data_IF_676690815049
#
_entry.id   IF_676690815049
#
_cell.length_a   1.000
_cell.length_b   1.000
_cell.length_c   1.000
_cell.angle_alpha   90.00
_cell.angle_beta   90.00
_cell.angle_gamma   90.00
#
_symmetry.space_group_name_H-M   'P 1'
#
loop_
_entity.id
_entity.type
_entity.pdbx_description
1 polymer ?
#
# COMPACT_ATOMS: atom_id res chain seq x y z
N UNK A 1 -43.05 -40.32 -25.57
CA UNK A 1 -42.69 -40.65 -24.01
C UNK A 1 -41.49 -39.98 -23.97
N UNK A 2 -41.27 -38.85 -23.23
CA UNK A 2 -40.35 -37.71 -22.52
C UNK A 2 -39.78 -38.33 -21.43
N UNK A 3 -38.01 -38.64 -21.18
CA UNK A 3 -37.86 -38.77 -20.11
C UNK A 3 -37.69 -37.63 -18.97
N UNK A 4 -37.89 -38.22 -17.83
CA UNK A 4 -38.00 -37.00 -16.80
C UNK A 4 -36.52 -36.59 -16.79
N UNK A 5 -36.28 -35.16 -16.94
CA UNK A 5 -34.94 -34.72 -16.71
C UNK A 5 -34.81 -34.74 -14.77
N UNK A 6 -34.19 -35.47 -14.37
CA UNK A 6 -34.00 -35.31 -13.25
C UNK A 6 -32.97 -33.96 -12.89
N UNK A 7 -33.66 -33.81 -11.59
CA UNK A 7 -32.89 -32.47 -11.06
C UNK A 7 -31.35 -32.55 -10.62
N UNK A 8 -30.51 -31.63 -10.94
CA UNK A 8 -29.33 -31.66 -10.55
C UNK A 8 -28.89 -32.18 -9.15
N UNK A 9 -27.98 -33.03 -8.79
CA UNK A 9 -27.48 -33.89 -7.67
C UNK A 9 -27.01 -32.62 -6.61
N UNK A 10 -27.49 -32.43 -5.57
CA UNK A 10 -26.53 -31.40 -4.16
C UNK A 10 -25.24 -31.73 -3.74
N UNK A 11 -24.52 -32.74 -4.74
CA UNK A 11 -23.34 -33.25 -4.30
C UNK A 11 -21.79 -32.27 -4.97
N UNK A 12 -22.36 -31.60 -5.92
CA UNK A 12 -21.70 -30.95 -6.68
C UNK A 12 -21.24 -29.33 -5.74
N UNK A 13 -22.54 -28.55 -4.92
CA UNK A 13 -22.13 -27.48 -4.43
C UNK A 13 -21.52 -27.70 -2.89
N UNK A 14 -21.37 -28.60 -2.57
CA UNK A 14 -20.65 -29.03 -0.97
C UNK A 14 -19.43 -28.76 -1.84
N UNK A 15 -18.81 -29.61 -2.82
CA UNK A 15 -17.47 -29.81 -3.16
C UNK A 15 -16.30 -28.44 -3.54
N UNK A 16 -17.77 -27.37 -4.08
CA UNK A 16 -17.26 -26.02 -4.40
C UNK A 16 -16.47 -25.32 -3.15
N UNK A 17 -18.08 -25.48 -2.27
CA UNK A 17 -17.99 -24.78 -0.33
C UNK A 17 -16.36 -25.37 0.10
N UNK A 18 -16.25 -26.25 0.16
CA UNK A 18 -15.06 -27.01 0.81
C UNK A 18 -13.88 -26.74 -0.05
N UNK A 19 -13.57 -26.62 -1.05
CA UNK A 19 -11.88 -25.80 -1.90
C UNK A 19 -11.89 -24.89 -1.83
N UNK A 20 -13.75 -24.13 -1.89
CA UNK A 20 -12.96 -22.42 -1.29
C UNK A 20 -12.94 -22.13 -0.11
N UNK A 21 -13.42 -22.91 0.79
CA UNK A 21 -12.94 -22.95 2.38
C UNK A 21 -11.23 -23.00 2.44
N UNK A 22 -11.02 -23.98 1.78
CA UNK A 22 -9.39 -24.48 2.22
C UNK A 22 -8.53 -23.77 1.20
N UNK A 23 -8.96 -22.80 -0.03
CA UNK A 23 -8.23 -21.88 -0.09
C UNK A 23 -7.98 -20.55 0.77
N UNK A 24 -9.74 -20.37 1.59
CA UNK A 24 -9.01 -18.88 2.08
C UNK A 24 -8.93 -19.43 3.37
N UNK A 25 -8.46 -20.73 3.82
CA UNK A 25 -7.46 -21.16 4.75
C UNK A 25 -6.34 -20.72 4.88
N UNK A 26 -5.82 -21.24 3.81
CA UNK A 26 -4.32 -20.90 3.18
C UNK A 26 -3.82 -19.38 3.75
N UNK A 27 -4.93 -18.63 2.54
CA UNK A 27 -4.37 -17.11 2.90
C UNK A 27 -4.25 -16.71 4.00
N UNK A 28 -5.13 -17.13 5.15
CA UNK A 28 -5.21 -16.60 6.06
C UNK A 28 -4.12 -16.90 7.08
N UNK A 29 -3.68 -18.84 6.39
CA UNK A 29 -2.68 -19.02 7.24
C UNK A 29 -1.03 -18.43 6.99
N UNK A 30 -1.14 -17.61 5.87
CA UNK A 30 0.05 -16.99 5.08
C UNK A 30 -0.06 -15.18 5.97
N UNK A 31 -1.05 -15.02 6.33
CA UNK A 31 -1.42 -13.42 6.82
C UNK A 31 -0.59 -14.21 8.11
N UNK A 32 -1.01 -14.91 8.81
CA UNK A 32 -0.87 -15.29 10.73
C UNK A 32 0.47 -15.31 10.57
N UNK A 33 1.04 -16.02 9.41
CA UNK A 33 2.86 -16.26 9.44
C UNK A 33 3.45 -14.89 9.56
N UNK A 34 2.85 -13.50 9.05
CA UNK A 34 3.33 -12.41 8.84
C UNK A 34 2.96 -11.57 10.17
N UNK A 35 2.22 -11.86 10.85
CA UNK A 35 1.74 -11.76 11.78
C UNK A 35 2.49 -12.43 13.02
N UNK A 36 2.81 -13.45 13.18
CA UNK A 36 4.00 -14.00 13.76
C UNK A 36 5.83 -14.06 13.54
N UNK A 37 5.58 -13.38 12.27
CA UNK A 37 7.24 -13.06 11.55
C UNK A 37 7.93 -11.56 12.09
N UNK A 38 6.13 -10.70 12.65
CA UNK A 38 6.77 -9.45 13.07
C UNK A 38 6.31 -9.46 14.06
N UNK A 39 5.81 -9.98 15.10
CA UNK A 39 5.78 -10.09 16.55
C UNK A 39 7.32 -11.09 17.36
N UNK A 40 8.01 -11.88 16.57
CA UNK A 40 9.13 -12.30 16.96
C UNK A 40 10.16 -11.42 16.59
N UNK A 41 9.66 -10.46 16.01
CA UNK A 41 11.17 -9.51 16.07
C UNK A 41 11.63 -8.25 17.10
N UNK A 42 12.32 -8.31 17.70
CA UNK A 42 12.47 -7.73 19.03
C UNK A 42 11.20 -6.96 19.66
N UNK A 43 10.76 -8.57 20.26
CA UNK A 43 9.43 -8.52 21.03
C UNK A 43 9.67 -6.94 22.28
N UNK A 44 8.38 -6.28 22.47
CA UNK A 44 8.90 -5.29 23.53
C UNK A 44 9.58 -4.32 23.30
N UNK A 45 10.19 -3.92 22.18
CA UNK A 45 10.71 -3.07 21.78
C UNK A 45 10.28 -1.85 20.63
N UNK A 46 10.18 -0.85 20.45
CA UNK A 46 9.77 -0.59 19.32
C UNK A 46 10.99 0.46 18.39
N UNK A 47 10.77 0.30 17.10
CA UNK A 47 11.81 1.10 16.18
C UNK A 47 11.37 2.81 15.83
N UNK A 48 12.28 3.36 15.50
CA UNK A 48 12.24 4.94 14.89
C UNK A 48 11.11 4.76 13.97
N UNK A 49 11.30 3.96 13.08
CA UNK A 49 10.48 4.05 11.87
C UNK A 49 9.91 5.94 11.38
N UNK A 50 10.66 6.52 11.05
CA UNK A 50 10.99 8.07 10.29
C UNK A 50 10.23 8.96 11.02
N UNK A 51 9.07 8.01 11.94
CA UNK A 51 8.29 9.22 12.77
C UNK A 51 7.96 8.47 14.30
N UNK A 52 8.78 8.49 15.34
CA UNK A 52 8.93 7.58 16.14
C UNK A 52 7.87 8.67 17.12
N UNK A 53 7.27 10.09 17.16
CA UNK A 53 6.36 10.54 18.30
C UNK A 53 4.74 10.30 17.58
N UNK A 54 4.95 9.79 16.02
CA UNK A 54 3.73 9.18 15.59
C UNK A 54 3.32 7.25 16.55
N UNK A 55 4.50 6.90 16.67
CA UNK A 55 4.47 5.43 17.51
C UNK A 55 4.31 5.96 19.01
N UNK A 56 4.97 7.20 19.32
CA UNK A 56 4.49 6.78 21.05
C UNK A 56 3.67 7.91 21.40
N UNK A 57 2.82 8.99 20.77
CA UNK A 57 1.65 9.44 20.76
C UNK A 57 0.97 10.38 19.10
N UNK A 58 0.24 9.11 18.59
CA UNK A 58 0.08 9.49 17.24
C UNK A 58 -1.25 10.39 17.77
N UNK A 59 -2.41 10.98 18.78
CA UNK A 59 -3.23 11.47 18.76
C UNK A 59 -2.73 12.70 18.51
N UNK A 60 -1.78 13.22 19.42
CA UNK A 60 -1.10 14.71 19.50
C UNK A 60 -0.40 14.58 17.89
N UNK A 61 0.83 13.86 17.25
CA UNK A 61 1.08 13.84 16.40
C UNK A 61 0.12 14.15 15.23
N UNK A 62 -1.35 12.64 15.18
CA UNK A 62 -2.63 13.43 14.40
C UNK A 62 -3.20 15.37 14.40
N UNK A 63 -3.08 15.52 16.12
CA UNK A 63 -3.44 17.07 15.96
C UNK A 63 -2.38 17.81 15.12
N UNK A 64 -1.21 17.62 15.41
CA UNK A 64 0.26 18.64 14.74
C UNK A 64 -0.49 18.57 12.60
N UNK A 65 -1.01 17.33 12.65
CA UNK A 65 -1.45 16.62 10.88
C UNK A 65 -2.35 17.73 10.42
N UNK A 66 -2.85 18.60 10.94
CA UNK A 66 -4.12 19.37 10.62
C UNK A 66 -3.14 20.74 10.26
N UNK A 67 -2.18 21.32 10.24
CA UNK A 67 -1.45 22.47 10.50
C UNK A 67 -0.31 22.23 9.39
N UNK A 68 0.02 22.95 8.50
CA UNK A 68 1.17 22.92 7.81
C UNK A 68 2.38 23.52 8.25
N UNK A 69 1.85 24.85 9.47
CA UNK A 69 2.85 25.64 10.34
C UNK A 69 3.09 24.75 11.82
N UNK A 70 4.53 24.90 11.36
CA UNK A 70 5.20 24.24 12.96
C UNK A 70 5.81 25.40 14.10
N UNK A 71 4.81 25.17 14.89
CA UNK A 71 5.03 26.22 16.03
C UNK A 71 6.64 26.14 16.42
N UNK A 72 7.27 24.85 17.12
CA UNK A 72 8.39 24.82 17.63
C UNK A 72 9.35 24.69 17.14
N UNK A 73 9.46 24.32 15.46
CA UNK A 73 9.99 24.76 14.87
C UNK A 73 11.13 25.60 14.26
N UNK A 74 12.41 26.24 14.49
CA UNK A 74 13.04 27.03 14.31
C UNK A 74 12.25 28.53 14.08
N UNK A 75 11.80 29.00 15.48
CA UNK A 75 10.66 29.64 15.67
C UNK A 75 9.68 29.99 15.30
N UNK A 76 9.00 28.95 14.41
CA UNK A 76 7.96 28.68 13.47
C UNK A 76 8.44 28.82 12.17
N UNK A 77 7.84 27.85 11.28
CA UNK A 77 7.50 27.70 10.31
C UNK A 77 6.96 26.75 9.39
N UNK A 78 6.64 27.11 8.15
CA UNK A 78 6.05 26.10 7.16
C UNK A 78 6.90 24.77 6.51
N UNK A 79 6.59 23.66 7.41
CA UNK A 79 7.36 22.51 7.43
C UNK A 79 6.65 21.82 7.92
N UNK A 80 5.97 21.84 8.13
CA UNK A 80 5.02 20.61 9.14
C UNK A 80 4.79 19.30 8.00
N UNK A 81 5.40 17.83 8.33
CA UNK A 81 5.82 16.73 7.00
C UNK A 81 4.34 15.98 7.77
N UNK A 82 4.30 16.36 8.76
CA UNK A 82 3.02 15.37 9.75
C UNK A 82 1.90 14.77 8.68
N UNK A 83 1.40 16.12 8.26
CA UNK A 83 0.17 16.17 7.27
C UNK A 83 0.23 14.58 6.03
N UNK A 84 1.70 14.19 6.16
CA UNK A 84 1.45 12.94 4.83
C UNK A 84 1.12 11.78 5.22
N UNK A 85 1.81 11.69 6.69
CA UNK A 85 0.97 10.48 7.94
C UNK A 85 -0.42 10.54 8.35
N UNK A 86 -1.03 11.86 7.97
CA UNK A 86 -2.54 11.24 8.54
C UNK A 86 -3.70 10.56 8.30
N UNK A 87 -3.46 9.54 6.95
CA UNK A 87 -3.62 8.23 6.62
C UNK A 87 -2.75 8.05 5.78
N UNK A 88 -2.78 6.39 5.58
CA UNK A 88 -3.68 5.58 6.69
C UNK A 88 -2.85 5.33 7.96
N UNK A 89 -1.37 5.63 8.14
CA UNK A 89 -0.58 5.39 8.95
C UNK A 89 -1.19 5.91 10.92
N UNK A 90 -1.36 6.70 10.67
CA UNK A 90 -1.57 7.86 11.64
C UNK A 90 -2.96 7.32 12.06
N UNK A 91 -4.18 7.12 11.56
CA UNK A 91 -5.74 6.07 12.53
C UNK A 91 -5.49 5.01 12.58
N UNK A 92 -4.55 4.10 11.97
CA UNK A 92 -3.83 2.68 12.28
C UNK A 92 -3.48 2.50 13.79
N UNK A 93 -2.59 3.58 13.93
CA UNK A 93 -1.54 4.05 15.48
C UNK A 93 -2.57 4.36 16.33
N UNK A 94 -3.30 5.49 16.03
CA UNK A 94 -4.12 6.16 17.17
C UNK A 94 -5.50 5.26 17.63
N UNK A 95 -5.98 4.61 17.10
CA UNK A 95 -6.88 3.68 17.19
C UNK A 95 -6.33 1.99 18.09
N UNK A 96 -4.56 1.84 17.82
CA UNK A 96 -4.43 0.96 18.63
C UNK A 96 -3.72 2.18 20.24
N UNK A 97 -3.49 3.03 20.07
CA UNK A 97 -3.28 3.35 21.49
C UNK A 97 -4.98 3.56 22.41
N UNK A 98 -5.57 3.47 21.25
CA UNK A 98 -6.91 4.07 22.14
C UNK A 98 -7.39 2.44 22.32
N UNK A 99 -6.94 1.46 22.26
CA UNK A 99 -7.03 -0.30 22.33
C UNK A 99 -6.23 -0.37 23.63
N UNK A 100 -5.58 0.61 23.92
CA UNK A 100 -4.68 0.13 25.09
C UNK A 100 -3.45 -0.58 24.72
N UNK A 101 -3.37 -1.01 23.26
CA UNK A 101 -2.36 -1.96 22.84
C UNK A 101 -1.01 -1.50 23.21
N UNK A 102 0.08 -1.75 23.53
CA UNK A 102 1.60 -1.56 23.79
C UNK A 102 1.69 -0.79 22.40
N UNK A 103 2.56 0.02 22.32
CA UNK A 103 3.09 0.51 20.83
C UNK A 103 3.93 -0.23 19.97
N UNK A 104 4.94 -1.02 20.77
CA UNK A 104 5.51 -2.28 19.69
C UNK A 104 4.39 -3.29 19.59
N UNK A 105 3.25 -3.28 19.57
CA UNK A 105 2.76 -4.41 19.33
C UNK A 105 1.69 -4.19 18.10
N UNK A 106 1.17 -2.68 18.83
CA UNK A 106 0.55 -1.80 17.47
C UNK A 106 1.80 -1.93 16.22
N UNK A 107 3.26 -1.63 16.24
CA UNK A 107 4.57 -1.46 15.36
C UNK A 107 4.25 -2.67 14.25
N UNK A 108 4.33 -3.89 15.01
CA UNK A 108 4.30 -5.44 14.52
C UNK A 108 3.09 -5.57 13.37
N UNK A 109 1.75 -5.28 14.01
CA UNK A 109 0.42 -5.08 13.50
C UNK A 109 0.53 -4.16 11.91
N UNK A 110 1.16 -3.42 12.21
CA UNK A 110 0.98 -2.67 11.15
C UNK A 110 2.03 -3.48 10.05
N UNK A 111 3.26 -3.74 10.45
CA UNK A 111 3.97 -4.77 9.53
C UNK A 111 3.56 -5.77 8.48
N UNK A 112 2.86 -6.43 9.87
CA UNK A 112 2.35 -7.79 9.23
C UNK A 112 0.86 -7.35 7.93
N UNK A 113 0.00 -5.89 8.50
CA UNK A 113 -0.82 -5.21 7.63
C UNK A 113 -0.26 -5.32 6.45
N UNK A 114 0.88 -4.38 6.82
CA UNK A 114 1.69 -4.28 4.90
C UNK A 114 1.86 -5.94 4.21
N UNK A 115 2.83 -6.69 5.11
CA UNK A 115 2.85 -8.01 3.76
C UNK A 115 1.81 -8.34 3.48
N UNK A 116 1.02 -8.54 4.68
CA UNK A 116 -0.92 -9.41 4.02
C UNK A 116 -1.18 -8.41 2.99
N UNK A 117 -1.22 -7.13 2.80
CA UNK A 117 -1.56 -6.60 2.04
C UNK A 117 -0.97 -6.57 0.40
N UNK A 118 0.57 -6.48 0.50
CA UNK A 118 1.28 -6.95 -0.34
C UNK A 118 0.73 -8.29 -1.22
N UNK A 119 1.05 -9.37 -0.47
CA UNK A 119 0.31 -10.93 -0.39
C UNK A 119 -0.87 -10.71 -1.15
N UNK A 120 -2.15 -10.91 -0.57
CA UNK A 120 -3.57 -10.46 -1.14
C UNK A 120 -3.50 -9.96 -1.82
N UNK A 121 -2.72 -8.87 -2.33
CA UNK A 121 -2.63 -7.73 -3.63
C UNK A 121 -2.49 -8.79 -4.88
N UNK A 122 -1.01 -8.96 -4.91
CA UNK A 122 -0.60 -10.37 -5.91
C UNK A 122 -1.54 -11.43 -6.03
N UNK A 123 -1.72 -12.13 -5.24
CA UNK A 123 -2.51 -13.17 -5.47
C UNK A 123 -4.43 -13.19 -5.98
N UNK A 124 -4.46 -11.63 -5.76
CA UNK A 124 -6.00 -11.58 -6.11
C UNK A 124 -5.93 -10.89 -7.66
N UNK A 125 -4.52 -10.26 -7.95
CA UNK A 125 -4.13 -9.54 -9.24
C UNK A 125 -4.06 -10.65 -10.13
N UNK A 126 -3.03 -11.81 -10.08
CA UNK A 126 -3.14 -12.58 -10.78
C UNK A 126 -4.03 -13.95 -11.12
N UNK A 127 -5.26 -14.04 -10.22
CA UNK A 127 -6.42 -14.51 -10.59
C UNK A 127 -7.27 -13.73 -11.52
N UNK A 128 -7.14 -12.34 -11.23
CA UNK A 128 -7.99 -11.68 -12.29
C UNK A 128 -7.61 -11.27 -13.62
N UNK A 129 -5.92 -11.55 -13.57
CA UNK A 129 -5.18 -11.58 -15.10
C UNK A 129 -5.51 -13.10 -15.40
N UNK A 130 -5.53 -13.87 -14.53
CA UNK A 130 -5.80 -15.26 -15.25
C UNK A 130 -4.17 -15.84 -15.69
N UNK A 131 -3.81 -15.10 -14.93
CA UNK A 131 -2.27 -15.99 -14.70
C UNK A 131 -1.63 -17.24 -14.33
N UNK A 132 -0.93 -17.95 -14.08
CA UNK A 132 -0.80 -19.13 -13.47
C UNK A 132 -2.03 -20.55 -12.88
N UNK A 133 -1.85 -20.49 -11.76
CA UNK A 133 -2.67 -21.69 -10.62
C UNK A 133 -2.15 -20.99 -9.41
N UNK A 134 -3.44 -21.73 -8.01
CA UNK A 134 -3.91 -20.70 -7.50
C UNK A 134 -2.64 -21.22 -6.42
N UNK A 135 -2.24 -22.12 -7.03
CA UNK A 135 -0.47 -22.53 -5.75
C UNK A 135 0.54 -21.23 -6.27
N UNK A 136 0.79 -21.44 -7.74
CA UNK A 136 1.35 -20.36 -8.54
C UNK A 136 1.42 -19.08 -7.90
N UNK A 137 0.19 -18.53 -7.82
CA UNK A 137 -0.44 -17.25 -7.09
C UNK A 137 -0.08 -16.65 -5.88
N UNK A 138 -0.08 -18.43 -5.26
CA UNK A 138 0.30 -18.30 -3.46
C UNK A 138 1.86 -17.74 -3.55
N UNK A 139 2.58 -18.15 -4.39
CA UNK A 139 4.21 -18.62 -4.03
C UNK A 139 4.41 -17.07 -4.48
N UNK A 140 4.29 -16.72 -5.86
CA UNK A 140 4.35 -15.50 -6.24
C UNK A 140 3.65 -14.20 -5.23
N UNK A 141 2.30 -14.18 -4.30
CA UNK A 141 2.20 -13.57 -3.64
C UNK A 141 3.49 -13.46 -2.74
N UNK A 142 3.89 -14.69 -1.61
CA UNK A 142 4.63 -14.80 -0.13
C UNK A 142 5.69 -13.91 -1.09
N UNK A 143 6.77 -14.46 -2.30
CA UNK A 143 7.62 -13.63 -2.53
C UNK A 143 7.83 -11.96 -2.77
N UNK A 144 6.60 -11.76 -3.26
CA UNK A 144 6.23 -10.58 -3.57
C UNK A 144 6.36 -10.03 -1.75
N UNK A 145 5.77 -10.47 -1.05
CA UNK A 145 5.60 -9.64 0.10
C UNK A 145 7.20 -9.97 1.06
N UNK A 146 7.75 -10.82 0.89
CA UNK A 146 8.92 -11.21 1.04
C UNK A 146 10.14 -10.78 0.42
N UNK A 147 10.15 -9.62 -0.52
CA UNK A 147 10.80 -9.68 -1.49
C UNK A 147 11.78 -8.40 -0.40
N UNK A 148 13.08 -8.71 -1.14
CA UNK A 148 14.37 -7.70 0.17
C UNK A 148 14.08 -6.76 0.31
N UNK A 149 13.42 -5.71 -0.85
CA UNK A 149 12.60 -3.76 -0.93
C UNK A 149 11.87 -4.43 0.36
N UNK A 150 10.88 -5.22 0.59
CA UNK A 150 9.94 -4.79 1.97
C UNK A 150 10.52 -4.98 3.06
N UNK A 151 11.02 -6.51 3.43
CA UNK A 151 12.01 -6.83 4.29
C UNK A 151 13.46 -6.02 5.09
N UNK A 152 14.07 -5.62 4.00
CA UNK A 152 15.22 -4.23 4.66
C UNK A 152 14.95 -3.53 5.02
N UNK A 153 13.43 -2.85 4.40
CA UNK A 153 13.01 -1.63 4.45
C UNK A 153 12.01 -1.13 5.85
N UNK A 154 10.83 -2.15 6.22
CA UNK A 154 10.49 -2.33 6.91
C UNK A 154 10.02 -1.56 8.11
N UNK A 155 11.20 -2.42 8.93
CA UNK A 155 11.69 -1.59 10.30
C UNK A 155 12.38 -0.03 10.46
N UNK A 156 12.89 0.49 9.23
CA UNK A 156 13.33 1.75 8.91
C UNK A 156 12.54 2.70 8.47
N UNK A 157 11.49 2.46 7.53
CA UNK A 157 10.76 3.35 6.63
C UNK A 157 9.64 2.35 6.30
N UNK A 158 8.73 1.85 7.39
CA UNK A 158 7.78 1.28 6.87
C UNK A 158 6.78 2.07 5.85
N UNK A 159 6.34 3.62 6.04
CA UNK A 159 5.53 4.13 5.07
C UNK A 159 6.02 4.40 3.54
N UNK A 160 7.35 4.08 3.38
CA UNK A 160 7.75 3.51 2.13
C UNK A 160 7.17 2.66 1.36
N UNK A 161 6.85 1.37 2.27
CA UNK A 161 6.36 0.46 1.96
C UNK A 161 4.53 0.34 1.65
N UNK A 162 4.31 1.35 1.70
CA UNK A 162 2.96 1.50 1.70
C UNK A 162 2.47 1.40 0.07
N UNK A 163 3.02 2.43 -0.96
CA UNK A 163 3.18 2.33 -2.10
C UNK A 163 3.14 0.80 -2.84
N UNK A 164 4.14 -0.08 -2.69
CA UNK A 164 4.69 -1.53 -2.96
C UNK A 164 3.75 -2.40 -2.47
N UNK A 165 3.01 -2.04 -1.08
CA UNK A 165 1.77 -3.06 -0.77
C UNK A 165 0.86 -2.80 -1.54
N UNK A 166 0.25 -1.64 -1.87
CA UNK A 166 -0.98 -1.11 -2.14
C UNK A 166 -0.93 -1.06 -4.27
N UNK A 167 0.53 -1.42 -4.85
CA UNK A 167 0.09 -1.30 -6.16
C UNK A 167 -0.43 -2.31 -6.90
N UNK A 168 -0.29 -3.64 -6.56
CA UNK A 168 -1.46 -4.63 -6.95
C UNK A 168 -3.05 -4.17 -6.83
N UNK A 169 -3.31 -3.47 -5.99
CA UNK A 169 -4.59 -3.00 -5.03
C UNK A 169 -5.09 -1.80 -6.59
N UNK A 170 -4.31 -1.25 -6.90
CA UNK A 170 -4.52 0.09 -7.80
C UNK A 170 -4.93 -0.82 -9.53
N UNK A 171 -4.10 -1.74 -9.48
CA UNK A 171 -4.91 -2.50 -10.95
C UNK A 171 -6.15 -3.60 -10.96
N UNK A 172 -6.02 -4.05 -9.65
CA UNK A 172 -6.97 -5.02 -9.52
C UNK A 172 -8.01 -4.67 -9.85
N UNK A 173 -8.81 -3.51 -9.55
CA UNK A 173 -10.02 -2.54 -9.78
C UNK A 173 -10.35 -2.59 -11.63
N UNK A 174 -9.25 -2.36 -12.27
CA UNK A 174 -9.15 -1.93 -13.44
C UNK A 174 -8.94 -3.09 -14.25
N UNK A 175 -8.48 -4.52 -14.46
CA UNK A 175 -8.19 -5.24 -14.75
C UNK A 175 -9.69 -6.55 -15.20
N UNK A 176 -10.48 -6.10 -16.33
CA UNK A 176 -12.10 -6.58 -16.45
C UNK A 176 -13.22 -6.21 -16.10
N UNK A 177 -12.91 -4.40 -15.87
CA UNK A 177 -13.26 -3.69 -15.66
C UNK A 177 -14.69 -3.27 -16.95
N UNK A 178 -14.49 -3.67 -17.80
CA UNK A 178 -15.31 -3.75 -18.67
C UNK A 178 -16.58 -4.70 -18.98
N UNK A 179 -16.24 -5.97 -18.36
CA UNK A 179 -16.82 -7.02 -18.23
C UNK A 179 -17.82 -6.43 -17.31
N UNK A 180 -17.17 -6.24 -16.01
CA UNK A 180 -18.35 -5.37 -14.87
C UNK A 180 -19.35 -4.22 -15.22
N UNK A 181 -18.72 -3.78 -16.51
CA UNK A 181 -19.79 -2.70 -17.08
C UNK A 181 -19.97 -1.31 -16.83
N UNK A 182 -18.96 -1.32 -15.57
CA UNK A 182 -18.37 0.21 -14.47
C UNK A 182 -17.34 0.85 -14.54
N UNK A 183 -17.02 1.43 -15.28
CA UNK A 183 -15.85 2.26 -15.85
C UNK A 183 -15.67 3.57 -14.08
N UNK A 184 -17.00 3.65 -13.62
CA UNK A 184 -16.95 4.69 -12.36
C UNK A 184 -16.61 3.81 -11.08
N UNK A 185 -17.09 2.73 -11.09
CA UNK A 185 -16.73 2.33 -9.85
C UNK A 185 -15.25 1.46 -10.30
N UNK A 186 -14.98 0.91 -11.18
CA UNK A 186 -13.49 0.84 -11.13
C UNK A 186 -12.53 1.75 -10.72
N UNK A 187 -12.65 2.99 -11.52
CA UNK A 187 -12.00 3.81 -11.48
C UNK A 187 -12.05 4.17 -9.69
N UNK A 188 -13.06 4.27 -9.22
CA UNK A 188 -13.12 5.20 -7.85
C UNK A 188 -12.25 3.46 -6.86
N UNK A 189 -12.86 2.46 -7.07
CA UNK A 189 -12.07 1.17 -5.98
C UNK A 189 -10.61 1.37 -6.47
N UNK A 190 -9.90 2.20 -7.79
CA UNK A 190 -8.58 2.29 -8.10
C UNK A 190 -8.10 3.76 -7.39
N UNK A 191 -8.65 4.30 -7.10
CA UNK A 191 -8.63 5.78 -6.76
C UNK A 191 -8.74 5.71 -5.15
N UNK A 192 -9.30 4.87 -4.53
CA UNK A 192 -9.72 4.28 -3.30
C UNK A 192 -8.04 3.80 -2.89
N UNK A 193 -7.67 2.89 -3.56
CA UNK A 193 -6.58 2.22 -3.44
C UNK A 193 -5.13 3.48 -3.90
N UNK A 194 -5.13 4.19 -4.29
CA UNK A 194 -4.17 5.44 -4.35
C UNK A 194 -4.36 6.59 -3.18
N UNK A 195 -5.92 6.72 -2.58
CA UNK A 195 -5.83 7.45 -1.38
C UNK A 195 -4.94 6.51 -0.33
N UNK A 196 -5.45 5.56 0.19
CA UNK A 196 -4.44 4.51 0.96
C UNK A 196 -3.40 4.51 0.68
N UNK A 197 -2.79 4.65 -0.49
CA UNK A 197 -1.11 4.79 -0.45
C UNK A 197 -0.50 6.11 0.53
N UNK A 198 -1.40 7.03 1.00
CA UNK A 198 -1.10 8.13 1.75
C UNK A 198 -0.21 9.31 0.90
N UNK A 199 0.47 10.17 1.46
CA UNK A 199 1.56 11.52 1.31
C UNK A 199 2.38 11.44 1.75
N UNK A 200 2.54 10.64 2.26
CA UNK A 200 4.38 10.60 2.76
C UNK A 200 5.14 10.81 2.38
N UNK A 201 5.66 10.47 0.90
CA UNK A 201 6.38 10.22 -0.09
C UNK A 201 5.73 10.37 -1.55
N UNK A 202 6.02 11.89 -2.23
CA UNK A 202 5.10 11.84 -3.86
C UNK A 202 5.47 11.03 -4.90
N UNK A 203 7.31 10.92 -4.45
CA UNK A 203 8.00 10.08 -5.71
C UNK A 203 7.12 8.72 -5.56
N UNK A 204 7.56 7.87 -4.23
CA UNK A 204 6.72 6.43 -3.94
C UNK A 204 5.34 6.19 -4.47
N UNK A 205 4.57 7.36 -3.96
CA UNK A 205 2.90 7.46 -4.61
C UNK A 205 2.80 7.74 -5.76
N UNK A 206 4.06 8.11 -6.91
CA UNK A 206 3.08 8.51 -7.94
C UNK A 206 4.19 6.89 -8.62
N UNK A 207 5.10 5.74 -7.92
CA UNK A 207 5.17 5.31 -8.77
C UNK A 207 4.15 3.95 -8.98
N UNK A 208 3.95 4.04 -8.14
CA UNK A 208 2.43 3.27 -8.13
C UNK A 208 1.13 3.27 -9.80
N UNK A 209 1.55 4.62 -10.10
CA UNK A 209 0.45 5.32 -11.04
C UNK A 209 1.41 4.30 -12.74
N UNK A 210 2.66 4.33 -12.95
CA UNK A 210 2.81 4.11 -14.20
C UNK A 210 2.26 2.46 -15.18
N UNK A 211 2.31 1.74 -14.02
CA UNK A 211 1.87 0.50 -13.90
C UNK A 211 0.35 0.24 -14.52
N UNK A 212 -0.62 0.81 -14.36
CA UNK A 212 -2.02 1.39 -14.27
C UNK A 212 -2.27 2.49 -15.34
N UNK A 213 -1.30 3.32 -15.49
CA UNK A 213 -1.36 4.30 -16.99
C UNK A 213 -0.69 3.10 -18.00
N UNK A 214 0.24 2.18 -17.86
CA UNK A 214 0.29 1.07 -18.59
C UNK A 214 -0.87 0.47 -19.63
N UNK A 215 -1.17 -0.38 -18.15
CA UNK A 215 -2.55 -1.49 -18.47
C UNK A 215 -3.58 -0.64 -19.47
N UNK A 216 -3.79 0.87 -18.69
CA UNK A 216 -5.03 1.24 -19.45
C UNK A 216 -4.67 1.75 -20.81
N UNK A 217 -3.27 2.24 -20.70
CA UNK A 217 -2.87 2.89 -22.53
C UNK A 217 -3.25 1.62 -23.27
N UNK A 218 -2.77 0.50 -22.73
CA UNK A 218 -2.53 -1.09 -23.54
C UNK A 218 -3.65 -1.71 -24.01
N UNK A 219 -4.71 -1.33 -23.57
CA UNK A 219 -6.09 -1.86 -24.04
C UNK A 219 -6.51 -1.14 -24.85
N UNK A 220 -7.50 -2.47 -25.53
CA UNK A 220 -8.16 -1.71 -27.16
C UNK A 220 -9.44 -0.41 -26.61
N UNK A 221 -8.98 0.10 -28.21
CA UNK A 221 -9.41 1.37 -27.80
C UNK A 221 -11.24 1.54 -27.71
N UNK A 222 -12.23 2.40 -27.37
CA UNK A 222 -13.36 2.29 -27.15
C UNK A 222 -13.98 3.26 -26.11
N UNK A 223 -15.27 3.48 -26.62
CA UNK A 223 -16.17 4.58 -25.55
C UNK A 223 -16.01 4.06 -23.79
N UNK A 224 -15.79 3.05 -23.98
CA UNK A 224 -15.73 2.75 -22.36
C UNK A 224 -14.38 2.61 -21.53
N UNK A 225 -12.97 2.73 -22.48
CA UNK A 225 -11.85 2.53 -22.16
C UNK A 225 -11.47 4.57 -22.09
N UNK A 226 -12.12 4.81 -22.74
CA UNK A 226 -12.45 6.83 -22.94
C UNK A 226 -12.81 6.82 -21.10
N UNK A 227 -14.11 6.66 -20.87
CA UNK A 227 -14.74 6.68 -19.58
C UNK A 227 -14.07 6.46 -18.52
N UNK A 228 -13.34 4.89 -18.76
CA UNK A 228 -12.38 4.56 -17.61
C UNK A 228 -11.91 5.29 -16.95
N UNK A 229 -10.50 5.61 -18.55
CA UNK A 229 -9.11 6.42 -17.88
C UNK A 229 -10.22 7.97 -17.30
N UNK A 230 -10.86 8.98 -17.87
CA UNK A 230 -11.08 9.82 -17.51
C UNK A 230 -11.66 9.67 -15.84
N UNK A 231 -12.67 8.65 -15.72
CA UNK A 231 -12.99 8.68 -13.97
C UNK A 231 -11.81 8.23 -13.50
N UNK A 232 -10.43 7.78 -13.93
CA UNK A 232 -9.77 7.24 -13.07
C UNK A 232 -8.61 8.14 -13.18
N UNK A 233 -8.52 9.10 -14.11
CA UNK A 233 -7.45 10.47 -13.80
C UNK A 233 -8.08 11.50 -12.58
N UNK A 234 -9.79 11.64 -12.70
CA UNK A 234 -10.26 12.23 -11.74
C UNK A 234 -10.04 11.60 -10.35
N UNK A 235 -10.33 10.32 -10.34
CA UNK A 235 -10.32 9.69 -9.38
C UNK A 235 -8.86 9.07 -8.06
N UNK A 236 -8.08 9.67 -9.06
CA UNK A 236 -6.45 10.06 -8.49
C UNK A 236 -6.44 11.30 -8.25
N UNK A 237 -6.89 11.92 -9.28
CA UNK A 237 -7.04 13.50 -8.77
C UNK A 237 -7.40 14.08 -7.55
N UNK A 238 -8.49 13.92 -7.38
CA UNK A 238 -8.71 13.59 -6.04
C UNK A 238 -8.62 12.67 -4.46
N UNK A 239 -7.66 11.61 -4.91
CA UNK A 239 -7.24 10.63 -4.19
C UNK A 239 -5.76 11.54 -3.54
N UNK A 240 -5.24 12.09 -4.37
CA UNK A 240 -3.86 12.92 -4.27
C UNK A 240 -4.10 14.18 -3.90
N UNK A 241 -5.27 14.75 -3.92
CA UNK A 241 -5.41 16.22 -3.61
C UNK A 241 -5.52 16.47 -2.11
N UNK A 242 -5.53 15.93 -1.18
CA UNK A 242 -5.62 16.16 0.33
C UNK A 242 -3.87 16.19 0.58
N UNK A 243 -2.91 15.89 -0.32
CA UNK A 243 -1.41 15.88 0.24
C UNK A 243 -0.76 16.45 -0.74
N UNK A 244 -1.51 16.53 -2.05
CA UNK A 244 -0.25 17.87 -2.77
C UNK A 244 -0.81 19.03 -3.07
N UNK A 245 -1.82 18.81 -2.51
CA UNK A 245 -1.89 20.55 -2.46
C UNK A 245 -1.01 21.73 -1.52
N UNK A 246 -1.12 20.84 0.06
CA UNK A 246 0.61 20.93 0.84
C UNK A 246 1.55 20.83 0.57
N UNK A 247 1.72 19.62 -0.53
CA UNK A 247 3.00 19.55 -0.65
C UNK A 247 3.96 20.79 -1.65
N UNK A 248 2.84 21.23 -2.46
CA UNK A 248 3.19 22.21 -3.20
C UNK A 248 3.10 23.94 -2.20
N UNK A 249 2.71 23.64 -1.41
CA UNK A 249 2.75 25.21 -0.38
C UNK A 249 4.06 24.86 0.31
N UNK A 250 4.28 23.51 0.64
CA UNK A 250 5.62 23.67 1.43
C UNK A 250 7.07 23.80 0.22
N UNK A 251 6.35 23.09 -0.85
CA UNK A 251 7.75 23.33 -2.14
C UNK A 251 8.01 24.78 -2.21
N UNK A 252 7.38 25.66 -2.07
CA UNK A 252 7.35 27.19 -2.24
C UNK A 252 7.39 27.84 -1.11
N UNK A 253 7.34 27.83 0.09
CA UNK A 253 7.57 28.32 0.89
C UNK A 253 8.48 27.93 2.29
N UNK A 254 8.70 26.90 2.64
CA UNK A 254 9.37 26.05 3.39
C UNK A 254 11.06 26.35 3.01
N UNK A 255 12.32 25.97 3.76
CA UNK A 255 13.44 26.37 3.29
C UNK A 255 13.98 25.16 2.40
N UNK A 256 14.83 25.42 1.90
CA UNK A 256 15.11 24.89 0.86
C UNK A 256 16.62 23.75 1.11
N UNK A 257 15.38 22.50 2.14
CA UNK A 257 16.36 21.32 2.60
C UNK A 257 17.08 20.22 2.14
N UNK A 258 16.72 20.44 0.77
CA UNK A 258 17.17 19.38 -0.13
C UNK A 258 18.49 19.90 -0.76
N UNK A 259 18.94 20.82 -0.38
CA UNK A 259 20.29 21.04 -0.44
C UNK A 259 21.30 20.84 -0.02
N UNK A 260 20.28 20.48 1.55
CA UNK A 260 21.63 20.01 2.64
C UNK A 260 21.40 19.27 3.29
N UNK A 261 20.16 18.59 3.21
CA UNK A 261 20.09 16.91 4.16
C UNK A 261 20.14 15.75 2.97
N UNK A 262 18.67 16.09 1.99
CA UNK A 262 18.70 15.12 1.10
C UNK A 262 19.01 14.91 -0.51
N UNK A 263 20.67 16.08 -0.80
CA UNK A 263 20.86 16.06 -2.08
C UNK A 263 21.06 14.68 -2.62
N UNK A 264 21.60 14.43 -3.90
CA UNK A 264 21.68 13.45 -4.80
C UNK A 264 22.53 13.11 -4.13
N UNK A 265 23.67 13.44 -3.62
CA UNK A 265 24.84 12.84 -3.18
C UNK A 265 24.52 11.25 -2.05
N UNK A 266 23.77 12.62 -1.09
CA UNK A 266 23.77 11.45 -0.15
C UNK A 266 22.44 10.46 -0.18
N UNK A 267 21.58 10.66 -1.29
CA UNK A 267 20.37 9.77 -1.64
C UNK A 267 21.02 8.46 -2.60
N UNK A 268 22.41 8.39 -3.16
CA UNK A 268 22.07 7.71 -4.19
C UNK A 268 24.00 7.68 -3.90
N UNK A 269 24.60 8.04 -3.22
CA UNK A 269 26.11 7.59 -3.00
C UNK A 269 26.06 6.20 -2.58
N UNK A 270 25.55 5.91 -1.64
CA UNK A 270 25.41 4.26 -1.01
C UNK A 270 24.64 3.59 -1.59
N UNK A 271 24.28 3.52 -2.96
CA UNK A 271 23.52 2.92 -4.09
C UNK A 271 24.42 2.61 -5.02
N UNK A 272 24.67 0.72 -4.89
CA UNK A 272 25.69 0.06 -6.07
C UNK A 272 24.64 -0.94 -7.04
N UNK A 273 24.61 -1.14 -8.36
CA UNK A 273 24.20 -2.00 -9.40
C UNK A 273 23.40 -2.91 -8.80
N UNK A 274 24.39 -4.10 -7.93
CA UNK A 274 24.16 -5.25 -7.57
C UNK A 274 22.94 -4.82 -6.37
N UNK A 275 23.24 -4.01 -5.83
CA UNK A 275 22.19 -3.54 -4.50
C UNK A 275 20.92 -3.50 -4.90
N UNK A 276 21.16 -2.50 -5.90
CA UNK A 276 19.88 -2.10 -6.72
C UNK A 276 19.12 -3.20 -7.48
N UNK A 277 19.85 -4.28 -8.09
CA UNK A 277 19.26 -5.18 -8.85
C UNK A 277 18.90 -6.41 -7.65
N UNK A 278 19.16 -6.24 -6.19
CA UNK A 278 18.89 -7.34 -5.35
C UNK A 278 17.66 -6.68 -4.55
N UNK A 279 17.39 -5.55 -4.55
CA UNK A 279 16.52 -4.75 -4.11
C UNK A 279 16.73 -4.28 -2.96
N UNK A 280 17.65 -4.38 -2.47
CA UNK A 280 18.46 -3.72 -0.58
C UNK A 280 19.14 -2.76 -0.78
N UNK A 281 19.37 -1.69 -1.80
CA UNK A 281 19.41 -0.57 -1.44
C UNK A 281 18.95 0.27 -0.98
N UNK A 282 19.04 0.89 0.23
CA UNK A 282 18.31 1.93 0.89
C UNK A 282 19.31 2.99 1.40
N UNK A 283 18.95 4.34 1.56
CA UNK A 283 20.22 5.38 2.17
C UNK A 283 19.79 5.37 3.26
N UNK A 284 18.64 5.05 4.12
CA UNK A 284 18.27 4.64 5.23
C UNK A 284 19.01 3.69 6.18
N UNK A 285 19.64 3.01 5.39
CA UNK A 285 19.78 1.38 5.98
C UNK A 285 21.25 1.48 6.41
N UNK A 286 21.97 2.75 5.28
CA UNK A 286 23.55 2.51 5.57
C UNK A 286 24.24 3.41 6.74
#
# INVERSE_FOLDING_TARGET
PARPVLPPSPAGSRRGGARAALVRSRYALVCLGFVVLSVLQQPGKIVGDTKLDLAVDPLAFLGRALTLWEPEGAAGQVQNQAYGYFFPMGPFFALGQLSGLPTWVVQRFWWALLMSAAFLGVVVLARRLRIGTPATALVAGIAYALAPRMVTAIGATSVELIPMALAPWVLVPLVGAEERGSARRAAALSGLAVFCVGGVNAVATAAVLPLAVLYLLTRPGGPFRRKLVLWWGVAVGLAAAWWAGPLVLLGRFSPPFLFYIENAEATTGPTDVLSVLRGTSHWVAT
#
